data_IF_807718109191
#
_entry.id   IF_807718109191
#
_cell.length_a   1.000
_cell.length_b   1.000
_cell.length_c   1.000
_cell.angle_alpha   90.00
_cell.angle_beta   90.00
_cell.angle_gamma   90.00
#
_symmetry.space_group_name_H-M   'P 1'
#
loop_
_entity.id
_entity.type
_entity.pdbx_description
1 polymer ?
#
# COMPACT_ATOMS: atom_id res chain seq x y z
N UNK A 1 -13.14 -25.30 10.33
CA UNK A 1 -11.88 -25.29 10.87
C UNK A 1 -11.83 -23.87 10.72
N UNK A 2 -11.59 -23.19 11.19
CA UNK A 2 -11.60 -21.66 10.88
C UNK A 2 -10.15 -21.49 9.98
N UNK A 3 -10.05 -20.28 9.13
CA UNK A 3 -8.89 -19.82 8.64
C UNK A 3 -8.27 -19.12 9.46
N UNK A 4 -6.58 -20.33 10.13
CA UNK A 4 -5.62 -19.68 10.94
C UNK A 4 -4.94 -18.40 10.05
N UNK A 5 -5.02 -17.31 10.10
CA UNK A 5 -4.35 -16.52 9.48
C UNK A 5 -2.76 -16.75 10.07
N UNK A 6 -1.52 -16.56 9.50
CA UNK A 6 -0.32 -16.57 10.03
C UNK A 6 0.03 -15.52 10.88
N UNK A 7 0.32 -15.57 12.18
CA UNK A 7 0.66 -14.67 12.73
C UNK A 7 1.65 -13.26 11.79
N UNK A 8 1.10 -12.30 11.87
CA UNK A 8 1.44 -11.52 10.98
C UNK A 8 0.74 -10.61 9.72
N UNK A 9 -0.49 -11.31 9.55
CA UNK A 9 -1.56 -11.14 8.71
C UNK A 9 -2.08 -9.90 9.17
N UNK A 10 -2.08 -8.19 8.54
CA UNK A 10 -2.53 -7.33 8.74
C UNK A 10 -3.50 -7.39 7.76
N UNK A 11 -5.04 -7.27 8.36
CA UNK A 11 -6.29 -6.82 7.81
C UNK A 11 -6.75 -5.75 7.76
N UNK A 12 -7.14 -4.93 7.07
CA UNK A 12 -7.66 -3.82 6.92
C UNK A 12 -8.47 -3.70 5.81
N UNK A 13 -10.12 -3.49 6.70
CA UNK A 13 -11.17 -2.97 5.94
C UNK A 13 -11.18 -1.73 5.63
N UNK A 14 -11.08 -1.79 4.36
CA UNK A 14 -11.25 -0.62 3.13
C UNK A 14 -12.71 0.10 3.46
N UNK A 15 -13.01 0.84 3.90
CA UNK A 15 -14.38 1.40 4.26
C UNK A 15 -14.51 2.54 3.00
N UNK A 16 -15.70 1.81 2.04
CA UNK A 16 -16.15 2.22 1.22
C UNK A 16 -17.26 2.19 1.11
N UNK A 17 -18.36 3.25 1.00
CA UNK A 17 -19.79 3.02 1.68
C UNK A 17 -20.67 2.98 0.94
N UNK A 18 -20.32 2.54 -0.10
CA UNK A 18 -20.71 2.27 -1.41
C UNK A 18 -20.89 1.30 -2.39
N UNK A 19 -21.78 0.40 -2.26
CA UNK A 19 -21.74 -0.64 -2.84
C UNK A 19 -21.25 -1.49 -3.73
N UNK A 20 -21.40 -3.51 -3.82
CA UNK A 20 -20.91 -3.95 -4.49
C UNK A 20 -19.74 -4.99 -4.00
N UNK A 21 -18.73 -4.50 -3.17
CA UNK A 21 -18.10 -5.53 -2.53
C UNK A 21 -17.81 -5.11 -1.65
N UNK A 22 -18.89 -5.13 -0.28
CA UNK A 22 -18.28 -4.96 1.05
C UNK A 22 -18.01 -6.35 1.84
N UNK A 23 -17.91 -7.37 0.60
CA UNK A 23 -17.53 -8.50 1.37
C UNK A 23 -16.45 -9.07 0.39
N UNK A 24 -14.88 -8.08 0.16
CA UNK A 24 -13.74 -8.08 -0.08
C UNK A 24 -12.91 -7.30 1.02
N UNK A 25 -12.01 -8.54 1.64
CA UNK A 25 -10.92 -7.70 2.46
C UNK A 25 -9.42 -8.15 1.88
N UNK A 26 -9.01 -6.58 2.17
CA UNK A 26 -7.28 -6.90 1.66
C UNK A 26 -6.44 -6.91 2.58
N UNK A 27 -5.48 -7.93 2.62
CA UNK A 27 -4.66 -8.26 3.71
C UNK A 27 -3.29 -8.29 3.11
N UNK A 28 -2.05 -7.55 3.50
CA UNK A 28 -0.58 -7.89 3.50
C UNK A 28 -0.63 -9.33 4.68
N UNK A 29 0.66 -10.17 3.90
CA UNK A 29 0.90 -11.26 4.72
C UNK A 29 2.20 -11.90 3.81
N UNK A 30 2.43 -12.99 4.05
CA UNK A 30 3.75 -13.68 3.82
C UNK A 30 3.31 -15.16 2.81
N UNK A 31 3.62 -15.26 1.83
CA UNK A 31 3.00 -16.43 1.16
C UNK A 31 4.58 -17.31 0.39
N UNK A 32 4.44 -18.72 0.44
CA UNK A 32 5.68 -19.48 0.05
C UNK A 32 6.07 -19.09 -0.94
N UNK A 33 5.45 -18.74 -2.07
CA UNK A 33 5.61 -18.77 -3.94
C UNK A 33 6.41 -17.49 -3.78
N UNK A 34 6.55 -16.43 -2.82
CA UNK A 34 6.45 -14.96 -2.70
C UNK A 34 7.99 -14.46 -2.26
N UNK A 35 8.74 -14.27 -2.74
CA UNK A 35 10.12 -13.40 -1.49
C UNK A 35 9.80 -12.71 -0.69
N UNK A 36 9.00 -12.23 -0.75
CA UNK A 36 7.93 -10.69 0.43
C UNK A 36 6.83 -11.23 0.55
N UNK A 37 6.27 -9.97 1.75
CA UNK A 37 5.06 -9.90 2.18
C UNK A 37 4.04 -9.63 0.72
N UNK A 38 2.98 -10.25 0.59
CA UNK A 38 1.92 -9.79 -0.48
C UNK A 38 0.86 -9.03 -0.37
N UNK A 39 0.14 -8.49 -1.73
CA UNK A 39 -1.67 -8.25 -0.91
C UNK A 39 -2.05 -10.13 -1.26
N UNK A 40 -3.04 -9.90 -0.10
CA UNK A 40 -4.65 -11.00 0.04
C UNK A 40 -5.61 -10.37 -0.69
N UNK A 41 -6.31 -10.64 -1.47
CA UNK A 41 -8.07 -10.33 -1.61
C UNK A 41 -8.63 -11.56 -1.47
N UNK A 42 -9.38 -11.17 -0.01
CA UNK A 42 -10.43 -12.36 0.45
C UNK A 42 -11.75 -11.66 0.63
N UNK A 43 -12.66 -13.15 -0.08
CA UNK A 43 -14.10 -12.81 0.16
C UNK A 43 -14.32 -13.36 1.56
N UNK A 44 -15.03 -12.35 1.98
CA UNK A 44 -15.88 -12.25 3.03
C UNK A 44 -17.21 -12.25 3.03
N UNK A 45 -18.35 -12.63 2.22
CA UNK A 45 -19.43 -12.84 1.84
C UNK A 45 -19.53 -13.65 2.87
N UNK A 46 -19.41 -14.81 3.31
CA UNK A 46 -19.59 -15.55 4.56
C UNK A 46 -18.22 -15.43 5.54
N UNK A 47 -18.83 -14.65 6.40
CA UNK A 47 -17.90 -14.13 7.15
C UNK A 47 -17.21 -15.45 7.82
N UNK A 48 -18.00 -16.89 8.27
CA UNK A 48 -17.32 -17.82 9.15
C UNK A 48 -16.34 -18.68 8.01
N UNK A 49 -16.40 -18.35 6.56
CA UNK A 49 -15.70 -19.30 5.69
C UNK A 49 -15.21 -18.28 5.03
N UNK A 50 -14.29 -17.24 5.02
CA UNK A 50 -13.62 -16.63 4.81
C UNK A 50 -12.87 -17.11 3.35
N UNK A 51 -12.49 -16.53 1.88
CA UNK A 51 -12.23 -17.20 0.98
C UNK A 51 -10.88 -16.12 0.24
N UNK A 52 -9.50 -16.86 -0.19
CA UNK A 52 -8.82 -15.95 -0.17
C UNK A 52 -9.19 -16.17 -1.95
N UNK A 53 -9.69 -14.83 -2.72
CA UNK A 53 -10.05 -15.39 -4.44
C UNK A 53 -8.65 -14.66 -4.81
N UNK A 54 -7.97 -13.91 -5.05
CA UNK A 54 -6.87 -13.29 -5.52
C UNK A 54 -5.70 -12.78 -4.58
N UNK A 55 -4.57 -12.51 -5.26
CA UNK A 55 -3.05 -12.32 -4.65
C UNK A 55 -2.37 -10.98 -5.70
N UNK A 56 -1.56 -10.30 -5.32
CA UNK A 56 -0.64 -9.65 -5.79
C UNK A 56 0.64 -9.22 -5.13
N UNK A 57 1.73 -9.66 -5.51
CA UNK A 57 3.27 -9.00 -5.49
C UNK A 57 3.50 -7.96 -5.91
N UNK A 58 4.67 -7.27 -5.48
CA UNK A 58 5.30 -6.23 -6.34
C UNK A 58 6.12 -6.70 -7.33
N UNK A 59 6.75 -6.02 -8.05
CA UNK A 59 7.50 -6.07 -9.18
C UNK A 59 8.77 -7.22 -8.47
N UNK A 60 8.87 -7.79 -9.23
CA UNK A 60 9.89 -8.95 -8.35
C UNK A 60 9.77 -10.03 -7.24
N UNK A 61 8.61 -9.92 -7.10
CA UNK A 61 7.94 -10.61 -5.75
C UNK A 61 7.90 -11.94 -5.96
N UNK A 62 7.85 -12.42 -7.16
CA UNK A 62 7.03 -13.88 -7.45
C UNK A 62 8.79 -14.84 -7.74
N UNK A 63 8.60 -16.09 -6.93
CA UNK A 63 10.10 -16.93 -6.55
C UNK A 63 9.99 -17.16 -8.03
N UNK A 64 9.02 -17.60 -8.53
CA UNK A 64 9.15 -18.65 -9.69
C UNK A 64 9.71 -18.32 -11.15
N UNK A 65 9.55 -16.86 -10.84
CA UNK A 65 10.06 -16.05 -12.17
C UNK A 65 11.30 -15.57 -12.27
N UNK A 66 11.96 -16.06 -11.06
CA UNK A 66 13.53 -15.61 -11.06
C UNK A 66 14.02 -14.26 -10.76
N UNK A 67 12.84 -13.19 -11.19
CA UNK A 67 13.13 -11.92 -10.97
C UNK A 67 13.89 -12.16 -9.30
N UNK A 68 14.08 -10.70 -9.47
CA UNK A 68 14.47 -9.82 -8.09
C UNK A 68 13.85 -8.63 -8.24
N UNK A 69 13.58 -8.01 -6.49
CA UNK A 69 13.45 -6.92 -6.30
C UNK A 69 14.13 -6.10 -5.73
N UNK A 70 14.43 -5.01 -7.04
CA UNK A 70 15.05 -3.89 -6.96
C UNK A 70 15.76 -3.67 -5.32
N UNK A 71 15.03 -3.40 -4.62
CA UNK A 71 15.52 -4.11 -3.29
C UNK A 71 15.53 -5.32 -2.99
N UNK A 72 16.49 -5.74 -1.89
CA UNK A 72 16.44 -6.97 -1.27
C UNK A 72 16.33 -6.77 0.27
N UNK A 73 15.37 -8.12 0.99
CA UNK A 73 15.52 -8.64 2.04
C UNK A 73 14.25 -7.73 2.87
N UNK A 74 14.06 -7.77 4.02
CA UNK A 74 12.93 -7.38 4.56
C UNK A 74 12.81 -5.35 4.00
N UNK A 75 13.18 -5.12 3.68
CA UNK A 75 12.96 -3.30 3.04
C UNK A 75 12.07 -3.25 2.15
N UNK A 76 11.58 -4.46 1.46
CA UNK A 76 10.46 -4.67 0.38
C UNK A 76 9.01 -5.69 0.99
N UNK A 77 7.85 -4.63 1.24
CA UNK A 77 6.58 -5.83 1.45
C UNK A 77 5.58 -4.86 0.93
N UNK A 78 4.35 -5.43 0.70
CA UNK A 78 3.09 -4.90 1.14
C UNK A 78 2.63 -4.11 2.38
N UNK A 79 2.29 -3.47 2.45
CA UNK A 79 1.51 -2.56 3.55
C UNK A 79 0.54 -1.75 3.32
N UNK A 80 -0.50 -2.08 4.15
CA UNK A 80 -2.27 -1.33 4.18
C UNK A 80 -2.48 -1.21 2.46
N UNK A 81 -2.90 -2.30 2.00
CA UNK A 81 -3.64 -1.51 0.39
C UNK A 81 -5.29 -1.25 0.74
N UNK A 82 -5.20 -0.21 0.52
CA UNK A 82 -6.53 0.72 -0.09
C UNK A 82 -7.71 0.67 -1.23
N UNK A 83 -8.75 0.23 -1.48
CA UNK A 83 -9.55 0.41 -2.04
C UNK A 83 -10.35 1.67 -2.40
N UNK A 84 -10.53 1.85 -4.07
CA UNK A 84 -11.14 3.02 -4.14
C UNK A 84 -11.76 2.52 -5.70
N UNK A 85 -13.09 2.19 -5.27
CA UNK A 85 -13.71 1.78 -6.68
C UNK A 85 -12.90 0.41 -7.15
N UNK A 86 -12.57 0.35 -8.60
CA UNK A 86 -11.97 -0.35 -9.10
C UNK A 86 -10.07 -0.34 -8.68
N UNK A 87 -9.99 0.11 -7.88
CA UNK A 87 -8.64 0.61 -7.90
C UNK A 87 -8.04 -0.28 -6.40
N UNK A 88 -7.02 -0.55 -5.92
CA UNK A 88 -6.19 -0.21 -4.86
C UNK A 88 -5.11 0.20 -4.95
N UNK A 89 -4.55 1.00 -4.16
CA UNK A 89 -3.52 1.58 -3.70
C UNK A 89 -3.09 0.64 -2.25
N UNK A 90 -1.55 0.14 -2.93
CA UNK A 90 -1.09 -0.50 -2.30
C UNK A 90 0.85 -0.14 -1.69
N UNK A 91 0.70 0.40 -0.22
CA UNK A 91 1.81 0.93 0.06
C UNK A 91 2.98 -0.54 -0.05
N UNK A 92 4.20 -0.37 -0.35
CA UNK A 92 4.85 -1.09 -0.77
C UNK A 92 6.47 -0.59 -0.22
N UNK A 93 6.49 -0.45 1.59
CA UNK A 93 7.78 -0.29 2.14
C UNK A 93 8.30 0.48 2.04
N UNK A 94 9.51 0.73 1.69
CA UNK A 94 10.87 1.13 1.31
C UNK A 94 10.96 0.87 -0.78
N UNK A 95 9.76 0.43 -1.00
CA UNK A 95 9.38 0.65 -2.86
C UNK A 95 8.96 0.93 -2.99
N UNK A 96 8.07 2.37 -2.39
CA UNK A 96 7.23 3.36 -2.53
C UNK A 96 5.61 2.69 -2.71
N UNK A 97 5.11 2.74 -3.64
CA UNK A 97 3.40 2.20 -4.00
C UNK A 97 3.14 2.13 -5.07
N UNK A 98 1.99 0.99 -5.36
CA UNK A 98 1.82 0.69 -6.72
C UNK A 98 -0.10 1.33 -6.64
N UNK A 99 -0.39 1.49 -7.91
CA UNK A 99 -1.89 1.46 -8.11
C UNK A 99 -2.06 0.10 -9.03
N UNK A 100 -3.17 -0.12 -8.60
CA UNK A 100 -3.80 -1.95 -9.04
C UNK A 100 -5.24 -1.30 -9.85
N UNK A 101 -5.34 -2.43 -10.72
CA UNK A 101 -6.43 -2.50 -11.43
C UNK A 101 -7.36 -4.14 -10.62
N UNK A 102 -8.22 -3.64 -10.31
CA UNK A 102 -8.98 -5.06 -9.19
C UNK A 102 -10.70 -5.31 -9.99
N UNK A 103 -10.62 -4.53 -11.19
CA UNK A 103 -11.94 -4.47 -11.98
C UNK A 103 -12.46 -6.56 -11.62
N UNK A 104 -11.16 -6.84 -12.10
CA UNK A 104 -11.41 -8.53 -11.21
C UNK A 104 -10.66 -9.05 -10.54
N UNK A 105 -10.94 -9.21 -9.18
CA UNK A 105 -10.55 -9.65 -7.62
C UNK A 105 -9.64 -10.54 -7.90
N UNK A 106 -9.92 -11.44 -9.09
CA UNK A 106 -9.18 -12.69 -9.19
C UNK A 106 -7.40 -13.05 -9.36
N UNK A 107 -7.98 -11.35 -10.31
CA UNK A 107 -6.47 -11.19 -11.62
C UNK A 107 -5.95 -9.67 -11.15
N UNK A 108 -5.58 -9.40 -10.16
CA UNK A 108 -5.37 -8.07 -10.00
C UNK A 108 -4.15 -7.75 -10.88
N UNK A 109 -4.50 -6.68 -11.51
CA UNK A 109 -2.81 -6.21 -12.55
C UNK A 109 -2.01 -4.85 -12.13
N UNK A 110 -1.11 -4.71 -12.35
CA UNK A 110 -0.15 -3.34 -11.94
C UNK A 110 -0.67 -2.67 -12.94
N UNK A 111 -1.29 -0.93 -12.79
CA UNK A 111 -1.62 -0.12 -13.33
C UNK A 111 0.26 1.15 -13.38
N UNK A 112 0.38 1.31 -12.61
CA UNK A 112 1.73 1.59 -12.28
C UNK A 112 2.82 2.20 -10.97
N UNK A 113 3.63 1.80 -10.76
CA UNK A 113 4.65 1.37 -9.47
C UNK A 113 5.50 2.87 -9.27
N UNK A 114 5.55 3.51 -8.59
CA UNK A 114 6.15 4.65 -7.93
C UNK A 114 7.23 4.19 -7.14
N UNK A 115 8.24 4.50 -7.27
CA UNK A 115 9.59 4.17 -6.05
C UNK A 115 10.07 5.44 -5.95
N UNK A 116 10.13 6.27 -4.97
CA UNK A 116 10.94 7.56 -4.46
C UNK A 116 11.26 7.45 -3.49
N UNK A 117 12.03 6.62 -2.72
CA UNK A 117 12.77 6.16 -1.82
C UNK A 117 13.89 6.01 -2.90
N UNK A 118 14.96 6.97 -2.13
CA UNK A 118 16.75 7.38 -2.21
C UNK A 118 17.10 7.33 -0.51
N UNK A 119 17.68 5.53 -0.60
CA UNK A 119 18.46 5.66 0.73
C UNK A 119 18.29 6.42 1.63
N UNK A 120 17.55 5.65 3.29
CA UNK A 120 17.49 6.29 4.12
C UNK A 120 16.55 7.17 4.38
N UNK A 121 15.39 7.44 3.88
CA UNK A 121 13.92 7.39 3.81
C UNK A 121 12.97 6.72 4.94
N UNK A 122 12.12 7.31 5.67
CA UNK A 122 11.19 6.59 6.26
C UNK A 122 10.69 5.97 4.90
N UNK A 123 10.12 4.22 6.03
CA UNK A 123 9.03 3.71 4.77
C UNK A 123 7.84 3.95 4.31
N UNK A 124 7.51 3.96 3.06
CA UNK A 124 6.01 4.03 2.85
C UNK A 124 5.05 3.31 3.33
N UNK A 125 4.14 3.93 4.49
CA UNK A 125 3.17 3.22 5.65
C UNK A 125 1.31 2.99 4.45
N UNK A 126 1.09 4.10 4.07
CA UNK A 126 -0.38 4.28 3.29
C UNK A 126 -0.08 5.23 2.65
N UNK A 127 -0.83 4.75 1.48
CA UNK A 127 -1.10 5.38 -0.01
C UNK A 127 -2.79 5.16 0.32
N UNK A 128 -2.92 6.80 0.41
CA UNK A 128 -4.66 7.37 0.45
C UNK A 128 -5.19 7.97 -0.56
N UNK A 129 -5.95 7.21 -1.75
CA UNK A 129 -6.38 7.92 -2.24
C UNK A 129 -7.71 8.92 -1.84
N UNK A 130 -7.84 9.99 -2.78
CA UNK A 130 -8.70 10.91 -2.29
C UNK A 130 -10.28 10.62 -3.26
N UNK A 131 -11.10 10.50 -2.78
CA UNK A 131 -12.30 9.63 -3.27
C UNK A 131 -13.31 10.58 -4.00
N UNK A 132 -12.75 12.15 -4.25
CA UNK A 132 -12.90 13.16 -5.11
C UNK A 132 -11.92 14.17 -5.84
N UNK A 133 -12.49 14.68 -6.98
CA UNK A 133 -11.72 15.28 -7.07
C UNK A 133 -11.18 16.67 -6.29
N UNK A 134 -9.92 17.28 -6.28
CA UNK A 134 -9.79 18.54 -5.90
C UNK A 134 -9.28 19.45 -7.25
N UNK A 135 -9.69 20.72 -7.43
CA UNK A 135 -8.79 21.46 -8.65
C UNK A 135 -9.04 20.87 -9.86
N UNK A 136 -9.99 19.55 -10.12
CA UNK A 136 -10.30 18.87 -11.27
C UNK A 136 -9.42 17.61 -11.64
N UNK A 137 -8.22 16.98 -10.40
CA UNK A 137 -7.70 16.29 -10.39
C UNK A 137 -7.82 15.45 -9.79
N UNK A 138 -7.54 13.92 -9.78
CA UNK A 138 -7.49 13.18 -8.45
C UNK A 138 -6.39 12.83 -7.78
N UNK A 139 -5.89 12.78 -6.90
CA UNK A 139 -5.00 12.79 -5.89
C UNK A 139 -4.71 11.71 -4.88
N UNK A 140 -3.37 11.35 -4.61
CA UNK A 140 -3.17 10.51 -3.81
C UNK A 140 -1.97 10.76 -2.94
N UNK A 141 -2.62 11.15 -1.07
CA UNK A 141 -1.73 11.11 -0.33
C UNK A 141 -1.16 9.94 0.78
N UNK A 142 0.17 9.91 0.19
CA UNK A 142 1.09 8.95 1.21
C UNK A 142 2.30 9.16 1.89
N UNK A 143 2.04 8.42 2.94
CA UNK A 143 2.23 8.82 4.31
C UNK A 143 3.52 7.65 4.40
N UNK A 144 4.86 8.32 5.17
CA UNK A 144 5.73 7.68 5.34
C UNK A 144 5.92 7.29 7.08
N UNK A 145 6.03 6.06 7.42
CA UNK A 145 6.51 5.46 8.66
C UNK A 145 7.42 6.03 9.55
N UNK A 146 7.03 6.55 10.91
CA UNK A 146 8.25 7.06 11.74
C UNK A 146 9.04 6.02 12.22
N UNK A 147 10.08 5.37 11.72
CA UNK A 147 10.83 3.89 12.63
C UNK A 147 11.70 4.50 13.94
N UNK A 148 12.24 5.72 14.07
CA UNK A 148 12.71 5.79 15.50
C UNK A 148 13.21 6.96 15.53
N UNK A 149 12.69 8.43 14.82
CA UNK A 149 12.94 9.85 15.02
C UNK A 149 13.87 10.31 14.54
N UNK A 150 14.17 9.67 13.44
CA UNK A 150 15.35 9.84 12.15
C UNK A 150 15.31 11.58 11.98
N UNK A 151 16.23 11.67 11.22
CA UNK A 151 15.87 13.00 10.32
C UNK A 151 16.51 13.05 9.23
N UNK A 152 16.26 12.66 8.34
CA UNK A 152 14.71 13.73 8.11
C UNK A 152 13.42 13.28 8.88
N UNK A 153 12.54 14.03 9.05
CA UNK A 153 11.29 12.69 9.73
C UNK A 153 10.52 12.50 8.68
N UNK A 154 9.55 11.39 9.31
CA UNK A 154 8.68 10.76 7.83
C UNK A 154 7.93 11.98 7.31
N UNK A 155 7.63 12.03 5.80
CA UNK A 155 7.15 12.73 5.34
C UNK A 155 5.88 12.60 4.91
N UNK A 156 4.64 12.97 4.80
CA UNK A 156 3.67 13.34 3.63
C UNK A 156 3.75 13.77 2.26
N UNK A 157 3.39 12.51 1.52
CA UNK A 157 3.90 12.87 -0.03
C UNK A 157 2.54 13.54 -0.47
N UNK A 158 2.37 14.37 -1.42
CA UNK A 158 0.51 14.69 -2.67
C UNK A 158 1.19 14.14 -3.81
N UNK A 159 0.62 13.39 -4.73
CA UNK A 159 0.80 12.73 -5.95
C UNK A 159 -0.63 12.80 -6.92
N UNK A 160 -0.10 14.12 -8.10
CA UNK A 160 -1.28 13.69 -9.22
C UNK A 160 -1.21 12.57 -9.64
N UNK A 161 -2.79 11.67 -9.33
CA UNK A 161 -2.80 11.14 -10.19
C UNK A 161 -4.38 10.79 -10.94
N UNK A 162 -3.84 11.89 -11.58
CA UNK A 162 -5.00 12.37 -13.08
C UNK A 162 -4.92 10.94 -13.94
N UNK A 163 -3.71 11.10 -14.21
CA UNK A 163 -3.28 10.07 -14.88
C UNK A 163 -2.20 8.84 -14.20
N UNK A 164 -3.40 7.57 -13.79
CA UNK A 164 -3.23 6.71 -12.96
C UNK A 164 -1.62 5.72 -13.26
N UNK A 165 -1.29 6.34 -14.73
CA UNK A 165 -0.34 5.41 -15.34
C UNK A 165 1.36 6.31 -14.88
N UNK A 166 0.96 7.45 -14.70
CA UNK A 166 2.25 8.23 -14.63
C UNK A 166 1.46 9.46 -13.46
N UNK A 167 2.07 9.08 -12.00
CA UNK A 167 1.80 9.58 -11.16
C UNK A 167 3.06 10.40 -10.90
N UNK A 168 2.50 11.55 -10.67
CA UNK A 168 3.60 13.23 -10.33
C UNK A 168 3.37 13.51 -9.08
N UNK A 169 4.23 13.60 -8.60
CA UNK A 169 5.12 14.13 -7.30
C UNK A 169 4.37 15.82 -7.73
N UNK A 170 3.70 16.16 -6.65
CA UNK A 170 3.51 17.66 -6.40
C UNK A 170 3.43 18.10 -5.25
N UNK A 171 3.62 17.77 -3.95
CA UNK A 171 4.01 18.43 -3.17
C UNK A 171 4.68 17.68 -1.46
N UNK A 172 4.87 18.23 -0.85
CA UNK A 172 5.73 17.27 0.32
C UNK A 172 5.23 17.98 1.83
N UNK A 173 5.15 17.54 2.90
CA UNK A 173 4.65 18.14 4.32
C UNK A 173 5.76 17.47 4.75
N UNK A 174 5.80 17.63 6.53
CA UNK A 174 6.09 17.24 7.52
C UNK A 174 5.89 18.14 8.28
N UNK A 175 5.37 17.67 9.68
CA UNK A 175 5.77 18.41 11.03
C UNK A 175 6.78 19.18 11.31
N UNK A 176 6.13 20.89 11.15
CA UNK A 176 7.43 21.43 12.23
C UNK A 176 8.36 20.93 13.18
N UNK A 177 9.16 21.40 13.08
CA UNK A 177 10.38 20.88 14.15
C UNK A 177 9.90 21.47 15.40
N UNK A 178 9.35 20.84 16.74
CA UNK A 178 8.94 21.85 18.09
C UNK A 178 10.19 22.75 18.56
N UNK A 179 9.80 24.14 19.06
CA UNK A 179 11.03 24.97 19.62
C UNK A 179 11.80 24.11 20.63
N UNK A 180 10.96 23.69 21.45
CA UNK A 180 11.03 22.41 22.84
C UNK A 180 12.32 21.18 22.41
N UNK A 181 12.55 20.54 21.28
CA UNK A 181 13.76 20.18 20.55
C UNK A 181 12.94 18.79 20.59
N UNK A 182 11.44 18.34 20.59
CA UNK A 182 11.03 17.52 20.61
C UNK A 182 10.77 17.60 18.82
N UNK A 183 11.52 16.09 18.23
CA UNK A 183 11.77 15.51 16.80
C UNK A 183 10.44 15.35 16.37
N UNK A 184 10.22 15.88 15.55
CA UNK A 184 9.25 14.72 14.06
C UNK A 184 7.87 14.89 14.89
N UNK A 185 6.82 14.52 13.83
CA UNK A 185 5.39 14.27 14.17
C UNK A 185 5.70 12.78 13.24
N UNK A 186 4.93 11.61 13.88
CA UNK A 186 5.13 10.48 13.50
C UNK A 186 3.76 10.30 12.86
N UNK A 187 3.68 10.14 10.92
CA UNK A 187 2.55 9.55 10.25
C UNK A 187 3.01 8.03 10.23
N UNK A 188 1.70 7.21 10.67
CA UNK A 188 1.70 6.28 10.93
C UNK A 188 0.70 5.50 11.62
#
# INVERSE_FOLDING_TARGET
RGLVFEPGVEVECGADAEALFHELVYAGGAAEAFQNDITLIIDISDPIRPREVGRWGGPGYPKAAGERPALSGAAVRTHHPLRLGNRLYVSLWYDGFAILDISDPTQPRLVSHVNYHKGGSAPTHTALPIGHKILGKNWLIVFDEEMGGGDPPAFMRIFDITDEKRPLPAATFHVPRDPSGKTGGRFG
#
